data_IF_975789349130
#
_entry.id   IF_975789349130
#
_cell.length_a   1.000
_cell.length_b   1.000
_cell.length_c   1.000
_cell.angle_alpha   90.00
_cell.angle_beta   90.00
_cell.angle_gamma   90.00
#
_symmetry.space_group_name_H-M   'P 1'
#
loop_
_entity.id
_entity.type
_entity.pdbx_description
1 polymer ?
#
# COMPACT_ATOMS: atom_id res chain seq x y z
N UNK A 1 2.41 1.59 -6.95
CA UNK A 1 2.96 2.11 -6.07
C UNK A 1 3.21 0.91 -5.12
N UNK A 2 3.94 1.16 -4.19
CA UNK A 2 4.77 0.10 -3.13
C UNK A 2 5.63 0.55 -2.55
N UNK A 3 5.92 -0.53 -0.97
CA UNK A 3 6.74 -0.28 -0.48
C UNK A 3 8.24 -0.91 -0.62
N UNK A 4 9.81 -0.35 -1.11
CA UNK A 4 10.47 -1.53 -1.01
C UNK A 4 11.03 -2.20 0.75
N UNK A 5 11.23 -3.60 0.12
CA UNK A 5 12.38 -4.36 1.21
C UNK A 5 13.63 -4.14 1.66
N UNK A 6 14.05 -3.41 2.78
CA UNK A 6 15.26 -3.19 3.02
C UNK A 6 15.95 -4.46 3.22
N UNK A 7 17.59 -4.50 2.36
CA UNK A 7 18.43 -5.65 2.41
C UNK A 7 18.39 -6.88 3.17
N UNK A 8 18.08 -6.46 4.73
CA UNK A 8 18.22 -7.46 5.45
C UNK A 8 16.69 -8.02 5.42
N UNK A 9 16.04 -7.78 5.62
CA UNK A 9 14.49 -8.24 5.68
C UNK A 9 14.45 -9.24 4.47
N UNK A 10 15.09 -9.00 3.29
CA UNK A 10 15.26 -9.51 2.05
C UNK A 10 15.90 -10.64 1.47
N UNK A 11 16.84 -10.85 2.23
CA UNK A 11 18.11 -12.12 2.82
C UNK A 11 17.58 -12.96 3.56
N UNK A 12 16.80 -12.24 4.75
CA UNK A 12 16.11 -13.38 5.59
C UNK A 12 15.12 -14.06 4.89
N UNK A 13 14.26 -13.63 3.59
CA UNK A 13 13.38 -14.68 3.28
C UNK A 13 13.84 -14.92 2.42
N UNK A 14 15.16 -14.48 1.30
CA UNK A 14 15.60 -15.36 0.35
C UNK A 14 16.16 -16.36 1.30
N UNK A 15 16.92 -16.99 2.35
CA UNK A 15 17.33 -18.06 3.17
C UNK A 15 16.58 -18.94 3.22
N UNK A 16 15.12 -18.36 3.21
CA UNK A 16 13.85 -19.47 3.30
C UNK A 16 13.48 -20.15 2.33
N UNK A 17 13.35 -18.95 0.89
CA UNK A 17 12.68 -19.53 -0.19
C UNK A 17 13.88 -20.21 -1.34
N UNK A 18 15.42 -19.59 -1.07
CA UNK A 18 16.05 -20.16 -2.04
C UNK A 18 16.24 -21.50 -2.20
N UNK A 19 16.36 -22.67 -1.11
CA UNK A 19 15.95 -23.93 -0.83
C UNK A 19 15.00 -24.63 -1.83
N UNK A 20 14.13 -23.64 -1.52
CA UNK A 20 12.69 -24.46 -2.28
C UNK A 20 12.31 -24.24 -3.31
N UNK A 21 13.07 -23.64 -4.23
CA UNK A 21 12.91 -23.12 -6.10
C UNK A 21 13.33 -24.44 -6.42
N UNK A 22 14.16 -24.83 -6.15
CA UNK A 22 14.58 -26.26 -7.14
C UNK A 22 13.71 -27.40 -7.20
N UNK A 23 12.91 -27.72 -5.90
CA UNK A 23 11.93 -28.35 -6.15
C UNK A 23 10.82 -27.99 -6.46
N UNK A 24 10.59 -26.86 -7.20
CA UNK A 24 9.43 -26.59 -7.85
C UNK A 24 9.54 -25.62 -8.86
N UNK A 25 10.23 -26.25 -9.92
CA UNK A 25 10.76 -24.98 -11.61
C UNK A 25 9.37 -24.92 -12.47
N UNK A 26 7.93 -25.27 -11.88
CA UNK A 26 6.98 -24.95 -12.02
C UNK A 26 6.67 -23.78 -12.00
N UNK A 27 6.80 -23.25 -10.81
CA UNK A 27 6.95 -21.82 -10.50
C UNK A 27 7.06 -21.19 -10.92
N UNK A 28 6.97 -19.74 -11.70
CA UNK A 28 7.94 -18.55 -11.64
C UNK A 28 8.11 -17.46 -10.79
N UNK A 29 9.56 -18.04 -10.25
CA UNK A 29 9.76 -17.10 -8.77
C UNK A 29 10.06 -16.00 -9.32
N UNK A 30 9.61 -15.02 -8.31
CA UNK A 30 9.99 -13.44 -7.98
C UNK A 30 11.49 -13.29 -7.62
N UNK A 31 12.53 -12.85 -8.45
CA UNK A 31 13.96 -12.56 -7.84
C UNK A 31 13.78 -11.59 -6.76
N UNK A 32 14.53 -11.63 -5.65
CA UNK A 32 14.95 -10.54 -4.61
C UNK A 32 14.90 -9.17 -4.85
N UNK A 33 15.54 -9.12 -6.04
CA UNK A 33 15.29 -7.15 -6.47
C UNK A 33 14.42 -7.05 -6.85
N UNK A 34 13.22 -8.05 -7.15
CA UNK A 34 11.52 -7.73 -7.49
C UNK A 34 10.88 -7.41 -6.54
N UNK A 35 10.99 -7.78 -5.16
CA UNK A 35 10.62 -7.89 -4.14
C UNK A 35 9.66 -6.33 -3.40
N UNK A 36 8.49 -6.04 -3.50
CA UNK A 36 7.96 -5.48 -3.03
C UNK A 36 6.90 -5.68 -2.27
N UNK A 37 6.37 -4.51 -1.47
CA UNK A 37 5.43 -4.42 -1.06
C UNK A 37 4.12 -3.76 -1.47
N UNK A 38 3.27 -4.46 -2.34
CA UNK A 38 2.52 -3.58 -3.59
C UNK A 38 1.43 -2.93 -2.56
N UNK A 39 1.44 -1.76 -2.38
CA UNK A 39 -0.07 -0.65 -1.90
C UNK A 39 -1.33 -0.65 -3.01
N UNK A 40 -0.32 -0.29 -4.20
CA UNK A 40 -1.78 0.05 -5.74
C UNK A 40 -1.21 -0.61 -6.50
N UNK A 41 -1.65 -1.23 -7.29
CA UNK A 41 -1.72 -1.55 -8.94
C UNK A 41 -2.25 -0.17 -9.60
N UNK A 42 -1.79 0.40 -10.59
CA UNK A 42 -2.06 1.38 -11.32
C UNK A 42 -2.42 0.96 -12.56
N UNK A 43 -2.16 -0.16 -13.08
CA UNK A 43 -1.87 -0.66 -14.59
C UNK A 43 -1.00 0.55 -15.36
N UNK A 44 -1.83 0.08 -16.99
CA UNK A 44 -0.93 1.43 -17.95
C UNK A 44 -1.21 2.76 -17.15
N UNK A 45 -0.28 3.48 -17.31
CA UNK A 45 -0.66 5.37 -16.79
C UNK A 45 -0.05 5.94 -17.94
N UNK A 46 -0.56 6.84 -18.48
CA UNK A 46 -0.03 7.82 -19.84
C UNK A 46 1.08 8.65 -18.88
N UNK A 47 1.09 9.25 -19.70
CA UNK A 47 2.46 10.86 -19.43
C UNK A 47 1.73 11.88 -18.16
N UNK A 48 0.44 12.20 -19.30
CA UNK A 48 -0.56 13.43 -18.45
C UNK A 48 -0.65 12.65 -17.04
N UNK A 49 -0.84 11.42 -16.41
CA UNK A 49 -1.16 11.32 -15.08
C UNK A 49 -0.06 10.68 -14.32
N UNK A 50 1.19 10.67 -15.12
CA UNK A 50 2.16 10.40 -14.20
C UNK A 50 3.12 11.44 -13.46
N UNK A 51 2.71 12.76 -14.58
CA UNK A 51 2.89 13.74 -14.14
C UNK A 51 1.52 14.70 -13.06
N UNK A 52 0.81 14.33 -12.65
CA UNK A 52 -0.40 14.23 -11.39
C UNK A 52 0.22 13.37 -10.38
N UNK A 53 0.46 12.25 -10.72
CA UNK A 53 1.12 11.01 -9.76
C UNK A 53 1.55 11.95 -8.69
N UNK A 54 3.27 12.38 -9.06
CA UNK A 54 4.00 12.71 -7.96
C UNK A 54 4.07 13.65 -7.49
N UNK A 55 2.74 14.71 -7.28
CA UNK A 55 2.29 15.81 -6.48
C UNK A 55 1.39 15.00 -5.46
N UNK A 56 0.41 14.20 -6.45
CA UNK A 56 -0.78 13.40 -5.18
C UNK A 56 0.13 12.43 -4.22
N UNK A 57 1.12 11.77 -4.82
CA UNK A 57 1.69 10.85 -3.91
C UNK A 57 2.47 11.60 -2.68
N UNK A 58 3.37 12.53 -3.08
CA UNK A 58 3.41 13.48 -2.02
C UNK A 58 2.89 13.62 -0.96
N UNK A 59 1.36 14.41 -1.48
CA UNK A 59 0.14 14.56 -0.45
C UNK A 59 0.26 13.54 0.26
N UNK A 60 0.07 12.03 -0.05
CA UNK A 60 -0.69 11.16 0.66
C UNK A 60 -0.03 10.61 1.31
N UNK A 61 1.65 10.60 1.14
CA UNK A 61 2.84 10.14 2.12
C UNK A 61 3.30 11.24 3.16
N UNK A 62 2.84 12.65 2.99
CA UNK A 62 3.00 13.11 4.03
C UNK A 62 1.81 13.04 4.94
N UNK A 63 0.88 12.27 4.95
CA UNK A 63 0.09 12.25 5.75
C UNK A 63 0.17 10.74 7.16
N UNK A 64 1.04 10.29 6.51
CA UNK A 64 1.12 8.63 7.18
C UNK A 64 2.79 9.12 8.03
N UNK A 65 2.72 8.14 9.01
CA UNK A 65 4.31 8.42 9.72
C UNK A 65 5.15 6.71 9.36
N UNK A 66 6.34 7.02 9.03
CA UNK A 66 6.95 5.60 9.45
C UNK A 66 6.49 4.41 10.14
N UNK A 67 6.43 3.13 9.07
CA UNK A 67 5.49 2.08 9.86
C UNK A 67 6.27 0.72 10.30
N UNK A 68 6.42 0.27 11.36
CA UNK A 68 6.91 -0.71 11.43
C UNK A 68 6.78 -2.32 11.25
N UNK A 69 6.98 -2.82 10.15
CA UNK A 69 6.34 -4.10 9.68
C UNK A 69 7.72 -5.04 9.68
N UNK A 70 6.99 -6.50 9.96
CA UNK A 70 7.28 -7.55 9.27
C UNK A 70 7.04 -8.72 7.89
N UNK A 71 7.61 -9.43 7.54
CA UNK A 71 7.23 -10.64 6.86
C UNK A 71 7.14 -11.82 7.84
N UNK A 72 5.86 -12.22 7.98
CA UNK A 72 5.49 -13.25 8.28
C UNK A 72 4.89 -14.33 7.46
N UNK A 73 5.12 -15.58 8.01
CA UNK A 73 4.18 -16.11 7.30
C UNK A 73 3.93 -16.68 6.14
N UNK A 74 2.97 -17.34 4.90
CA UNK A 74 2.52 -17.77 4.12
C UNK A 74 1.52 -17.95 3.00
N UNK A 75 0.55 -17.49 2.55
CA UNK A 75 -0.31 -18.10 1.67
C UNK A 75 -0.73 -17.95 0.30
N UNK A 76 -1.43 -18.37 -0.54
CA UNK A 76 -1.73 -18.25 -2.07
C UNK A 76 -3.38 -18.15 -1.90
N UNK A 77 -3.08 -17.12 -3.58
CA UNK A 77 -4.46 -16.39 -4.11
C UNK A 77 -4.40 -17.60 -5.39
N UNK A 78 -5.86 -17.62 -5.68
CA UNK A 78 -7.35 -17.59 -4.46
C UNK A 78 -7.08 -18.76 -3.33
N UNK A 79 -6.40 -19.96 -3.65
CA UNK A 79 -6.44 -20.70 -2.22
C UNK A 79 -5.36 -21.57 -2.49
N UNK A 80 -4.59 -21.84 -1.12
CA UNK A 80 -3.12 -23.31 -1.44
C UNK A 80 -3.59 -24.03 -2.51
N UNK A 81 -4.62 -24.66 -2.33
CA UNK A 81 -5.25 -26.15 -3.56
C UNK A 81 -5.30 -25.76 -4.91
N UNK A 82 -5.36 -24.51 -5.59
CA UNK A 82 -5.02 -24.30 -6.49
C UNK A 82 -4.41 -22.50 -6.80
N UNK A 83 -3.61 -22.46 -6.19
CA UNK A 83 -2.84 -21.03 -6.45
C UNK A 83 -2.47 -20.41 -7.49
N UNK A 84 -2.27 -19.45 -8.30
CA UNK A 84 -2.37 -18.39 -9.20
C UNK A 84 -1.06 -17.52 -8.45
N UNK A 85 -0.99 -17.17 -7.03
CA UNK A 85 -0.32 -16.56 -6.56
C UNK A 85 0.34 -16.93 -5.31
N UNK A 86 1.93 -17.57 -4.78
CA UNK A 86 2.19 -17.66 -3.66
C UNK A 86 2.89 -16.25 -3.12
N UNK A 87 2.59 -16.21 -2.02
CA UNK A 87 2.76 -14.91 -1.13
C UNK A 87 3.74 -15.19 0.35
N UNK A 88 4.16 -14.22 0.71
CA UNK A 88 4.40 -14.37 2.01
C UNK A 88 3.50 -12.55 2.67
N UNK A 89 3.30 -13.16 3.89
CA UNK A 89 2.38 -11.90 4.35
C UNK A 89 3.49 -11.00 5.27
N UNK A 90 2.45 -10.14 5.95
CA UNK A 90 2.96 -8.77 6.60
C UNK A 90 2.31 -9.04 7.97
N UNK A 91 3.09 -8.40 8.91
CA UNK A 91 2.69 -8.09 10.39
C UNK A 91 3.27 -6.86 11.10
N UNK A 92 3.22 -5.53 11.81
CA UNK A 92 3.21 -4.79 12.65
C UNK A 92 1.90 -3.66 12.39
N UNK A 93 2.22 -2.79 12.28
CA UNK A 93 1.34 -1.52 11.87
C UNK A 93 0.15 -1.86 10.56
N UNK A 94 -0.21 -2.50 10.67
CA UNK A 94 -1.31 -2.85 9.35
C UNK A 94 -2.49 -1.90 9.28
N UNK A 95 -2.94 -1.25 10.37
CA UNK A 95 -3.88 -0.10 10.07
C UNK A 95 -3.58 0.85 9.37
N UNK A 96 -1.99 1.40 10.06
CA UNK A 96 -1.35 2.43 9.35
C UNK A 96 -1.10 1.67 8.23
N UNK A 97 -0.65 0.78 7.50
CA UNK A 97 -0.46 0.33 6.21
C UNK A 97 -1.61 0.11 5.61
N UNK A 98 -2.70 0.21 5.64
CA UNK A 98 -4.29 -0.22 5.58
C UNK A 98 -4.79 1.49 4.98
N UNK A 99 -4.36 2.33 5.64
CA UNK A 99 -4.12 3.73 5.60
C UNK A 99 -3.60 4.35 4.08
N UNK A 100 -2.25 3.66 4.62
CA UNK A 100 -1.59 4.61 3.58
C UNK A 100 -1.99 3.63 2.15
N UNK A 101 -2.15 2.41 2.06
CA UNK A 101 -2.59 2.07 1.25
C UNK A 101 -4.21 2.86 0.17
N UNK A 102 -4.89 3.06 1.03
CA UNK A 102 -6.03 3.98 0.49
C UNK A 102 -5.80 5.31 0.44
N UNK A 103 -5.18 6.01 1.11
CA UNK A 103 -4.35 7.36 0.45
C UNK A 103 -3.78 7.15 -0.47
N UNK A 104 -3.41 6.60 -0.95
CA UNK A 104 -2.39 5.81 -2.24
C UNK A 104 -3.66 5.98 -3.24
N UNK A 105 -4.18 4.65 -3.14
CA UNK A 105 -5.23 4.17 -4.08
C UNK A 105 -6.15 5.69 -4.30
N UNK A 106 -6.39 6.58 -3.54
CA UNK A 106 -7.09 7.81 -3.22
C UNK A 106 -6.22 9.16 -4.18
N UNK A 107 -5.44 9.51 -4.29
CA UNK A 107 -4.38 10.13 -4.89
C UNK A 107 -4.23 9.49 -6.55
N UNK A 108 -4.19 8.25 -6.48
CA UNK A 108 -3.80 7.78 -7.93
C UNK A 108 -5.04 7.98 -8.91
N UNK A 109 -6.54 7.27 -8.44
CA UNK A 109 -7.25 7.80 -8.26
C UNK A 109 -7.76 9.63 -9.24
N UNK A 110 -7.44 10.44 -8.27
CA UNK A 110 -7.64 12.12 -8.62
C UNK A 110 -6.37 12.26 -9.64
N UNK A 111 -5.17 11.51 -10.11
CA UNK A 111 -4.40 11.90 -11.00
C UNK A 111 -5.09 11.39 -12.36
N UNK A 112 -5.77 10.30 -12.12
CA UNK A 112 -6.51 9.65 -13.60
C UNK A 112 -5.71 8.57 -13.54
N UNK A 113 -4.80 8.01 -12.40
CA UNK A 113 -4.57 6.27 -12.40
C UNK A 113 -5.13 5.51 -11.37
N UNK A 114 -6.43 5.40 -11.46
CA UNK A 114 -7.27 4.62 -10.61
C UNK A 114 -6.61 3.26 -10.25
N UNK A 115 -6.43 2.37 -9.21
CA UNK A 115 -6.12 1.03 -9.24
C UNK A 115 -7.05 0.25 -9.85
N UNK A 116 -6.06 -0.68 -10.67
CA UNK A 116 -6.91 -1.36 -11.99
C UNK A 116 -7.29 -2.47 -11.22
N UNK A 117 -7.14 -2.86 -9.56
CA UNK A 117 -7.44 -4.52 -9.58
C UNK A 117 -9.56 -3.71 -8.54
N UNK A 118 -9.57 -2.92 -8.69
CA UNK A 118 -10.11 -1.96 -7.98
C UNK A 118 -10.48 -1.79 -6.81
N UNK A 119 -11.64 -1.66 -5.97
CA UNK A 119 -11.58 -1.31 -4.30
C UNK A 119 -12.05 -2.94 -3.58
N UNK A 120 -11.21 -3.95 -3.94
CA UNK A 120 -11.40 -5.14 -3.19
C UNK A 120 -10.43 -4.76 -1.79
N UNK A 121 -10.75 -5.37 -1.13
CA UNK A 121 -10.11 -5.29 0.67
C UNK A 121 -8.49 -5.40 0.35
N UNK A 122 -8.16 -4.46 0.66
CA UNK A 122 -6.60 -4.54 0.77
C UNK A 122 -5.70 -5.42 1.28
N UNK A 123 -4.72 -6.64 0.48
CA UNK A 123 -4.73 -7.39 1.60
C UNK A 123 -2.77 -7.79 0.65
N UNK A 124 -2.26 -7.18 2.35
CA UNK A 124 -0.83 -6.69 2.58
C UNK A 124 -0.10 -7.88 2.04
N UNK A 125 0.55 -8.28 0.96
CA UNK A 125 1.59 -9.93 0.80
C UNK A 125 2.75 -8.93 -0.24
N UNK A 126 3.64 -10.00 0.01
CA UNK A 126 4.76 -9.74 -0.94
C UNK A 126 4.60 -11.44 -1.69
N UNK A 127 4.77 -10.80 -2.87
CA UNK A 127 4.75 -12.05 -4.48
C UNK A 127 5.78 -12.45 -4.05
N UNK A 128 6.27 -14.07 -3.44
CA UNK A 128 7.33 -14.77 -3.46
C UNK A 128 7.61 -15.38 -5.32
N UNK A 129 6.20 -16.17 -5.88
CA UNK A 129 6.30 -16.75 -7.11
C UNK A 129 4.68 -16.55 -7.86
N UNK A 130 4.65 -17.06 -9.05
CA UNK A 130 3.49 -17.13 -9.92
C UNK A 130 3.55 -18.12 -10.64
N UNK A 131 1.90 -19.14 -10.66
CA UNK A 131 1.84 -20.48 -11.04
C UNK A 131 1.32 -19.99 -12.70
N UNK A 132 1.96 -20.46 -13.60
CA UNK A 132 1.23 -20.41 -15.28
C UNK A 132 -0.04 -20.94 -15.13
N UNK A 133 -0.48 -22.20 -14.35
CA UNK A 133 -2.01 -22.54 -14.67
C UNK A 133 -2.25 -22.83 -12.55
N UNK A 134 -2.97 -22.99 -12.75
CA UNK A 134 -3.72 -23.13 -10.90
C UNK A 134 -2.78 -24.56 -10.46
N UNK A 135 -2.15 -24.48 -9.60
CA UNK A 135 -1.48 -25.41 -9.16
C UNK A 135 -1.72 -25.56 -7.37
N UNK A 136 -1.27 -26.65 -6.92
CA UNK A 136 -1.60 -27.22 -5.44
C UNK A 136 0.03 -26.62 -4.97
N UNK A 137 -0.03 -25.64 -3.79
CA UNK A 137 1.10 -24.96 -3.28
C UNK A 137 1.05 -25.44 -1.83
N UNK A 138 -0.15 -26.19 -1.31
CA UNK A 138 -0.03 -26.44 0.06
C UNK A 138 1.11 -26.26 0.74
N UNK A 139 1.87 -27.61 0.68
CA UNK A 139 3.04 -27.91 1.13
C UNK A 139 4.04 -26.96 1.17
N UNK A 140 4.30 -25.78 -0.12
CA UNK A 140 5.08 -24.62 0.01
C UNK A 140 4.31 -23.71 0.92
N UNK A 141 3.12 -23.73 1.36
CA UNK A 141 2.17 -22.64 2.02
C UNK A 141 3.04 -23.01 3.80
N UNK A 142 2.61 -24.58 3.82
CA UNK A 142 2.95 -24.87 5.36
C UNK A 142 4.56 -25.09 5.66
N UNK A 143 5.40 -24.97 4.75
CA UNK A 143 6.89 -24.99 5.03
C UNK A 143 7.28 -23.22 5.57
N UNK A 144 6.57 -22.64 5.07
CA UNK A 144 7.11 -20.95 5.04
C UNK A 144 6.05 -20.47 6.51
N UNK A 145 5.13 -21.47 6.57
CA UNK A 145 3.82 -20.93 7.71
C UNK A 145 4.30 -20.10 9.05
N UNK A 146 5.83 -20.98 9.52
CA UNK A 146 6.25 -20.74 10.68
C UNK A 146 7.30 -19.28 10.28
N UNK A 147 7.77 -19.20 9.31
CA UNK A 147 8.28 -17.96 9.19
C UNK A 147 8.07 -16.55 9.50
N UNK A 148 8.98 -15.94 10.32
CA UNK A 148 8.99 -14.62 10.86
C UNK A 148 10.41 -13.84 10.83
N UNK A 149 10.25 -12.85 10.45
CA UNK A 149 11.21 -11.75 9.52
C UNK A 149 11.41 -11.02 10.53
N UNK A 150 12.55 -10.20 10.72
CA UNK A 150 12.80 -9.34 11.71
C UNK A 150 12.10 -8.06 11.08
N UNK A 151 12.16 -7.32 11.86
CA UNK A 151 10.74 -5.79 12.31
C UNK A 151 11.96 -4.77 11.36
N UNK A 152 11.05 -4.17 10.47
CA UNK A 152 12.23 -2.56 9.80
C UNK A 152 11.14 -1.30 9.68
N UNK A 153 11.46 -0.45 9.58
CA UNK A 153 10.87 0.78 9.24
C UNK A 153 10.67 1.24 7.91
N UNK A 154 9.39 1.00 7.13
CA UNK A 154 9.09 1.73 6.24
C UNK A 154 9.03 3.11 6.18
N UNK A 155 9.92 3.91 5.32
CA UNK A 155 9.43 5.42 5.54
C UNK A 155 9.36 5.98 4.43
N UNK A 156 9.29 5.13 3.23
CA UNK A 156 9.20 5.68 2.40
C UNK A 156 8.45 4.69 1.06
N UNK A 157 7.39 5.46 0.37
CA UNK A 157 6.67 4.90 -0.72
C UNK A 157 7.50 4.82 -2.36
N UNK A 158 6.93 4.18 -3.30
CA UNK A 158 7.83 4.28 -4.48
C UNK A 158 6.90 4.06 -5.91
N UNK A 159 7.10 5.04 -6.67
CA UNK A 159 6.34 4.33 -8.07
C UNK A 159 7.25 3.68 -9.03
N UNK A 160 6.95 2.33 -9.20
CA UNK A 160 7.76 1.29 -9.53
C UNK A 160 7.09 1.36 -10.63
N UNK A 161 8.22 0.97 -11.91
CA UNK A 161 7.14 0.96 -13.45
C UNK A 161 7.84 -1.11 -13.55
N UNK A 162 6.47 -1.52 -13.89
CA UNK A 162 7.29 -2.69 -14.18
C UNK A 162 7.00 -3.23 -15.55
N UNK A 163 8.01 -3.09 -16.47
CA UNK A 163 7.88 -3.79 -17.58
C UNK A 163 7.97 -5.40 -17.52
N UNK A 164 6.41 -6.10 -18.13
CA UNK A 164 6.44 -7.49 -17.95
C UNK A 164 6.88 -8.24 -19.18
N UNK A 165 7.92 -9.54 -18.69
CA UNK A 165 8.44 -10.04 -20.21
C UNK A 165 8.85 -11.21 -19.78
N UNK A 166 9.94 -12.03 -20.14
CA UNK A 166 10.69 -13.04 -19.49
C UNK A 166 11.51 -12.84 -18.39
N UNK A 167 12.15 -11.69 -18.54
CA UNK A 167 12.84 -10.87 -17.23
C UNK A 167 12.59 -9.93 -16.96
N UNK A 168 11.44 -9.90 -15.92
CA UNK A 168 10.76 -8.44 -14.98
C UNK A 168 11.57 -8.06 -14.97
N UNK A 169 11.80 -6.51 -15.36
CA UNK A 169 12.56 -5.31 -14.95
C UNK A 169 11.39 -4.50 -14.14
N UNK A 170 12.29 -3.94 -12.76
CA UNK A 170 11.25 -3.17 -12.09
C UNK A 170 12.27 -1.71 -11.89
N UNK A 171 11.84 -0.59 -12.40
CA UNK A 171 12.37 0.36 -12.66
C UNK A 171 11.97 1.86 -11.36
N UNK A 172 12.41 2.23 -10.60
CA UNK A 172 11.73 3.47 -9.67
C UNK A 172 11.74 4.50 -10.32
N UNK A 173 10.67 4.87 -10.11
CA UNK A 173 10.18 6.10 -11.22
C UNK A 173 9.96 7.54 -10.39
N UNK A 174 10.11 6.78 -8.85
CA UNK A 174 10.19 8.77 -8.04
C UNK A 174 9.94 7.70 -6.31
N UNK A 175 10.07 8.50 -5.70
CA UNK A 175 10.00 8.03 -4.15
C UNK A 175 9.40 9.09 -3.40
N UNK A 176 8.87 9.07 -2.39
CA UNK A 176 8.35 10.19 -1.09
C UNK A 176 8.30 9.64 0.11
N UNK A 177 9.26 10.51 0.63
CA UNK A 177 9.19 9.60 2.50
C UNK A 177 8.23 10.04 3.10
N UNK A 178 7.44 9.29 3.82
CA UNK A 178 6.58 9.59 4.88
C UNK A 178 7.22 10.67 6.06
N UNK A 179 5.74 11.26 6.20
CA UNK A 179 5.90 12.41 7.50
C UNK A 179 6.96 11.91 8.87
N UNK A 180 8.07 12.18 8.86
CA UNK A 180 8.96 12.26 10.08
C UNK A 180 8.20 13.02 11.10
N UNK A 181 7.94 12.36 12.44
CA UNK A 181 7.19 13.38 13.69
C UNK A 181 8.22 13.81 14.01
N UNK A 182 7.65 15.38 13.45
CA UNK A 182 9.28 16.55 13.82
C UNK A 182 9.26 16.37 15.31
N UNK A 183 10.62 16.93 15.74
CA UNK A 183 10.92 17.06 17.09
C UNK A 183 10.28 18.23 17.32
N UNK A 184 9.68 18.51 18.02
CA UNK A 184 8.30 19.78 18.52
C UNK A 184 9.45 20.73 18.68
N UNK A 185 9.75 21.75 17.64
CA UNK A 185 10.36 22.84 17.63
C UNK A 185 9.58 23.76 19.14
N UNK A 186 9.82 23.24 20.20
CA UNK A 186 9.51 23.83 21.51
C UNK A 186 9.24 25.45 21.33
N UNK A 187 7.91 25.72 21.21
CA UNK A 187 7.73 27.60 21.26
C UNK A 187 7.80 27.92 22.69
N UNK A 188 8.99 28.82 22.56
CA UNK A 188 9.05 29.77 23.98
C UNK A 188 7.89 30.45 24.28
N UNK A 189 7.18 29.84 25.37
CA UNK A 189 5.95 30.86 26.13
C UNK A 189 6.38 32.19 26.66
N UNK A 190 6.69 32.90 25.67
CA UNK A 190 6.63 34.73 25.79
C UNK A 190 5.57 34.30 27.08
N UNK A 191 5.79 34.80 28.33
CA UNK A 191 4.63 35.46 29.42
C UNK A 191 4.78 37.14 28.86
N UNK A 192 3.89 37.26 28.91
CA UNK A 192 3.38 38.66 28.08
C UNK A 192 2.49 38.87 29.26
N UNK A 193 2.66 39.63 30.28
CA UNK A 193 1.42 40.47 30.87
C UNK A 193 1.14 41.70 30.50
N UNK A 194 -0.22 41.60 30.24
CA UNK A 194 -0.88 43.21 29.62
C UNK A 194 -2.47 42.90 29.84
N UNK A 195 -2.65 44.13 30.92
CA UNK A 195 -3.83 44.39 31.71
C UNK A 195 -4.35 45.30 30.66
N UNK A 196 -6.19 45.55 30.34
CA UNK A 196 -6.48 46.35 30.18
C UNK A 196 -8.29 46.56 29.58
N UNK A 197 -9.15 46.41 30.55
CA UNK A 197 -10.38 47.23 30.29
C UNK A 197 -11.88 46.38 28.53
N UNK A 198 -12.69 46.93 29.11
CA UNK A 198 -13.54 46.66 28.50
C UNK A 198 -14.77 47.10 27.67
N UNK A 199 -15.30 46.42 26.97
CA UNK A 199 -16.63 47.23 26.47
C UNK A 199 -17.44 46.27 25.23
N UNK A 200 -18.40 45.59 24.96
CA UNK A 200 -19.47 46.33 24.80
C UNK A 200 -19.85 46.29 23.82
N UNK A 201 -21.44 45.01 23.54
CA UNK A 201 -22.17 45.30 22.29
C UNK A 201 -22.36 44.06 21.39
N UNK A 202 -23.30 43.40 22.24
CA UNK A 202 -24.88 42.63 21.25
C UNK A 202 -24.83 41.83 19.97
N UNK A 203 -25.54 40.85 20.13
CA UNK A 203 -26.24 40.40 19.89
C UNK A 203 -26.43 40.36 17.99
N UNK A 204 -26.96 38.90 17.46
CA UNK A 204 -27.07 39.00 16.22
C UNK A 204 -27.58 37.48 15.78
N UNK A 205 -28.49 37.38 16.26
CA UNK A 205 -29.73 35.68 16.15
C UNK A 205 -29.26 35.33 14.37
N UNK A 206 -29.65 34.93 13.50
CA UNK A 206 -30.35 34.04 12.62
C UNK A 206 -29.91 32.96 12.21
N UNK A 207 -31.59 32.16 12.52
CA UNK A 207 -31.84 30.50 12.21
C UNK A 207 -31.87 30.64 10.73
N UNK A 208 -32.14 29.47 9.96
CA UNK A 208 -32.60 28.89 8.45
C UNK A 208 -31.93 27.84 8.59
N UNK A 209 -32.20 27.20 7.99
CA UNK A 209 -33.61 26.22 7.46
C UNK A 209 -32.79 24.52 7.62
N UNK A 210 -33.71 23.88 7.46
CA UNK A 210 -33.76 22.63 7.14
C UNK A 210 -34.17 22.14 5.65
N UNK A 211 -33.46 21.64 4.80
CA UNK A 211 -33.79 20.91 3.26
C UNK A 211 -33.73 19.29 2.95
N UNK A 212 -34.40 18.62 3.83
CA UNK A 212 -34.94 16.90 3.79
C UNK A 212 -34.81 16.99 1.94
N UNK A 213 -34.63 16.10 1.18
CA UNK A 213 -35.37 15.15 0.26
C UNK A 213 -34.16 14.04 -0.01
N UNK A 214 -34.41 13.02 0.10
CA UNK A 214 -35.14 11.59 -0.87
C UNK A 214 -34.54 11.52 -1.71
N UNK A 215 -34.31 9.84 -1.64
CA UNK A 215 -34.70 8.80 -2.26
C UNK A 215 -34.15 8.70 -3.74
N UNK A 216 -33.45 7.53 -4.31
CA UNK A 216 -33.04 7.15 -5.69
C UNK A 216 -32.49 6.45 -5.58
N UNK A 217 -33.42 4.67 -5.51
CA UNK A 217 -32.98 3.82 -5.59
C UNK A 217 -33.38 3.39 -7.16
N UNK A 218 -31.84 2.55 -7.92
CA UNK A 218 -31.91 1.58 -8.79
C UNK A 218 -30.60 0.99 -9.37
N UNK A 219 -31.49 -0.20 -9.41
CA UNK A 219 -30.84 -1.45 -9.77
C UNK A 219 -30.64 -1.52 -10.91
N UNK A 220 -28.82 -2.50 -11.62
CA UNK A 220 -28.55 -2.43 -12.49
C UNK A 220 -27.30 -3.56 -12.60
N UNK A 221 -27.61 -4.90 -12.45
CA UNK A 221 -26.94 -5.66 -13.37
C UNK A 221 -25.67 -5.90 -13.40
N UNK A 222 -24.84 -6.58 -13.15
CA UNK A 222 -24.48 -7.77 -13.83
C UNK A 222 -23.83 -7.90 -15.21
N UNK A 223 -22.73 -7.86 -15.32
CA UNK A 223 -21.62 -7.71 -16.36
C UNK A 223 -20.34 -8.79 -15.91
N UNK A 224 -20.12 -9.77 -15.82
CA UNK A 224 -18.93 -10.88 -15.73
C UNK A 224 -18.15 -10.31 -16.82
N UNK A 225 -16.68 -10.05 -16.75
CA UNK A 225 -15.81 -10.16 -17.46
C UNK A 225 -14.27 -10.74 -16.97
N UNK A 226 -13.81 -11.61 -17.34
CA UNK A 226 -12.20 -12.22 -17.70
C UNK A 226 -11.88 -11.96 -18.88
N UNK A 227 -10.56 -11.61 -18.99
CA UNK A 227 -9.81 -12.97 -18.44
C UNK A 227 -8.41 -12.27 -17.77
#
# INVERSE_FOLDING_TARGET
>A
MAIALPPEAASELDEVVAPLRPSWPELRWTGVDAWHLTLAFLGEVDEVATGRLAHRMSNAARRHTPLSLSLAGAGAFPAAQRARVLWTGIEGDLDGLGRLADSVAAGAGKAGAPPADGRRGYQPHLTLARCRAPADVSTLVDRLSSFAGTSWVASEIYLIHSRLGAQPRYEILGSWPLRTPGHGSGRPSGRGRGAGGPGGGERGSGSWGAGKRSNGNRDAEDRTCAP
#
